data_IF_163924819074
#
_entry.id   IF_163924819074
#
_cell.length_a   1.000
_cell.length_b   1.000
_cell.length_c   1.000
_cell.angle_alpha   90.00
_cell.angle_beta   90.00
_cell.angle_gamma   90.00
#
_symmetry.space_group_name_H-M   'P 1'
#
loop_
_entity.id
_entity.type
_entity.pdbx_description
1 polymer ?
#
# COMPACT_ATOMS: atom_id res chain seq x y z
N UNK A 1 9.63 8.36 10.05
CA UNK A 1 9.98 6.81 10.30
C UNK A 1 9.60 5.62 10.48
N UNK A 2 9.64 4.90 9.80
CA UNK A 2 8.59 3.75 9.46
C UNK A 2 7.95 2.88 10.60
N UNK A 3 6.84 2.85 10.46
CA UNK A 3 6.32 1.89 11.17
C UNK A 3 5.15 1.08 11.08
N UNK A 4 5.69 -0.62 11.37
CA UNK A 4 5.24 -1.60 10.70
C UNK A 4 3.53 -1.73 11.09
N UNK A 5 2.99 -1.18 12.41
CA UNK A 5 2.20 -0.76 12.38
C UNK A 5 1.15 -0.01 11.84
N UNK A 6 1.85 1.16 11.26
CA UNK A 6 0.76 1.91 10.18
C UNK A 6 0.73 1.38 8.64
N UNK A 7 2.51 0.88 8.37
CA UNK A 7 2.21 -0.07 7.38
C UNK A 7 0.74 -1.00 7.29
N UNK A 8 0.85 -1.44 8.14
CA UNK A 8 -0.32 -2.54 7.87
C UNK A 8 -2.19 -2.45 8.07
N UNK A 9 -1.88 -0.97 8.66
CA UNK A 9 -3.14 -0.42 8.72
C UNK A 9 -3.64 0.06 7.25
N UNK A 10 -2.94 0.50 6.49
CA UNK A 10 -2.74 0.90 5.56
C UNK A 10 -3.22 0.25 4.44
N UNK A 11 -2.69 -1.48 4.96
CA UNK A 11 -2.44 -1.89 3.52
C UNK A 11 -3.86 -2.89 3.80
N UNK A 12 -4.47 -2.95 5.15
CA UNK A 12 -6.23 -2.87 5.14
C UNK A 12 -6.59 -1.82 5.05
N UNK A 13 -6.61 -1.27 4.62
CA UNK A 13 -7.37 -0.08 4.16
C UNK A 13 -7.76 0.01 2.73
N UNK A 14 -6.42 -0.77 2.05
CA UNK A 14 -6.28 -1.00 0.63
C UNK A 14 -7.65 -2.40 1.20
N UNK A 15 -7.74 -2.88 1.21
CA UNK A 15 -8.31 -4.13 1.39
C UNK A 15 -9.63 -4.16 1.25
N UNK A 16 -9.68 -3.35 2.70
CA UNK A 16 -11.49 -2.85 2.98
C UNK A 16 -12.08 -2.07 2.09
N UNK A 17 -11.45 -1.19 1.15
CA UNK A 17 -11.70 -0.37 0.07
C UNK A 17 -11.66 -1.14 -1.05
N UNK A 18 -11.31 -2.01 -1.28
CA UNK A 18 -11.59 -3.08 -2.31
C UNK A 18 -12.43 -4.53 -1.95
N UNK A 19 -12.90 -4.23 -0.73
CA UNK A 19 -14.08 -5.16 -0.11
C UNK A 19 -13.61 -6.31 -0.46
N UNK A 20 -12.33 -7.26 0.02
CA UNK A 20 -11.51 -8.00 -0.27
C UNK A 20 -11.13 -8.79 1.11
N UNK A 21 -11.34 -10.16 1.13
CA UNK A 21 -10.93 -10.90 2.12
C UNK A 21 -9.37 -10.84 2.42
N UNK A 22 -9.28 -11.31 3.19
CA UNK A 22 -7.65 -11.58 3.52
C UNK A 22 -6.96 -12.61 2.41
N UNK A 23 -7.73 -13.38 2.25
CA UNK A 23 -7.23 -14.60 1.23
C UNK A 23 -6.82 -14.18 -0.45
N UNK A 24 -8.82 -13.57 -0.58
CA UNK A 24 -8.88 -12.88 -1.75
C UNK A 24 -7.92 -11.46 -2.34
N UNK A 25 -7.52 -10.98 -1.43
CA UNK A 25 -6.14 -10.05 -1.13
C UNK A 25 -5.03 -10.76 -0.96
N UNK A 26 -4.97 -12.13 -0.84
CA UNK A 26 -3.66 -12.53 -1.03
C UNK A 26 -3.31 -13.36 -2.66
N UNK A 27 -4.72 -13.52 -3.08
CA UNK A 27 -4.55 -14.31 -4.69
C UNK A 27 -3.99 -12.92 -5.24
N UNK A 28 -4.78 -12.03 -5.15
CA UNK A 28 -5.05 -10.71 -6.47
C UNK A 28 -3.67 -9.89 -6.18
N UNK A 29 -2.63 -10.11 -5.05
CA UNK A 29 -1.09 -9.52 -5.09
C UNK A 29 -0.76 -11.05 -5.36
N UNK A 30 -0.74 -11.89 -5.55
CA UNK A 30 0.12 -12.61 -5.73
C UNK A 30 1.15 -13.82 -4.89
N UNK A 31 0.37 -13.63 -3.73
CA UNK A 31 1.29 -13.96 -2.23
C UNK A 31 0.74 -15.25 -1.84
N UNK A 32 1.22 -16.11 -0.62
CA UNK A 32 0.56 -16.68 -0.27
C UNK A 32 -0.42 -16.74 0.74
N UNK A 33 -1.30 -17.38 1.39
CA UNK A 33 -2.54 -16.97 2.42
C UNK A 33 -1.68 -16.98 3.67
N UNK A 34 -1.20 -17.70 4.21
CA UNK A 34 -0.64 -17.72 5.30
C UNK A 34 0.84 -16.59 5.36
N UNK A 35 1.85 -16.38 4.41
CA UNK A 35 2.48 -15.08 4.32
C UNK A 35 1.44 -13.75 4.43
N UNK A 36 0.41 -13.72 4.15
CA UNK A 36 -0.57 -12.45 4.09
C UNK A 36 -1.44 -12.45 5.66
N UNK A 37 -1.55 -13.46 5.92
CA UNK A 37 -1.59 -13.81 7.86
C UNK A 37 -1.12 -13.35 8.56
N UNK A 38 0.25 -13.86 8.15
CA UNK A 38 1.32 -13.30 9.38
C UNK A 38 1.74 -11.72 9.27
N UNK A 39 1.71 -11.03 7.62
CA UNK A 39 1.85 -9.83 8.07
C UNK A 39 1.24 -8.79 8.79
N UNK A 40 -0.22 -9.46 7.81
CA UNK A 40 -1.79 -8.63 8.91
C UNK A 40 -2.08 -8.68 10.65
N UNK A 41 -1.02 -9.96 10.99
CA UNK A 41 -0.95 -10.14 12.31
C UNK A 41 0.37 -9.50 13.08
N UNK A 42 0.78 -8.35 12.25
CA UNK A 42 2.15 -7.99 12.95
C UNK A 42 2.92 -8.90 13.33
N UNK A 43 3.14 -10.53 12.84
CA UNK A 43 4.24 -11.38 13.17
C UNK A 43 5.06 -11.36 12.27
N UNK A 44 5.22 -10.75 11.04
CA UNK A 44 5.98 -10.54 10.17
C UNK A 44 5.72 -9.51 9.51
N UNK A 45 7.08 -8.18 9.65
CA UNK A 45 7.35 -7.04 8.77
C UNK A 45 6.52 -7.37 7.12
N UNK A 46 6.26 -6.55 6.54
CA UNK A 46 6.00 -6.50 4.87
C UNK A 46 7.32 -6.32 4.56
N UNK A 47 7.75 -7.20 3.78
CA UNK A 47 9.31 -6.77 2.66
C UNK A 47 8.36 -5.85 1.79
N UNK A 48 9.62 -5.27 1.26
CA UNK A 48 9.74 -4.29 0.06
C UNK A 48 9.11 -5.43 -1.41
N UNK A 49 9.42 -6.19 -1.52
CA UNK A 49 8.71 -7.56 -2.55
C UNK A 49 7.26 -7.13 -2.35
N UNK A 50 6.51 -7.64 -0.94
CA UNK A 50 5.22 -7.19 -0.71
C UNK A 50 4.40 -6.08 -1.48
N UNK A 51 5.06 -4.93 -0.73
CA UNK A 51 4.62 -4.13 -1.10
C UNK A 51 4.57 -3.74 -2.65
N UNK A 52 5.92 -4.00 -2.89
CA UNK A 52 5.96 -3.81 -4.38
C UNK A 52 4.75 -4.11 -5.32
N UNK A 53 4.14 -5.24 -5.16
CA UNK A 53 3.21 -6.68 -5.45
C UNK A 53 1.78 -5.97 -5.43
N UNK A 54 2.07 -5.33 -3.83
CA UNK A 54 0.32 -4.38 -3.91
C UNK A 54 0.46 -3.19 -4.69
N UNK A 55 1.62 -2.70 -4.41
CA UNK A 55 1.30 -1.40 -6.02
C UNK A 55 1.09 -1.80 -7.35
N UNK A 56 1.53 -2.97 -7.56
CA UNK A 56 1.13 -3.21 -9.02
C UNK A 56 -0.14 -3.87 -8.85
N UNK A 57 -0.49 -4.48 -8.17
CA UNK A 57 -1.76 -5.12 -8.17
C UNK A 57 -3.16 -4.13 -8.19
N UNK A 58 -3.09 -2.77 -7.43
CA UNK A 58 -3.55 -1.84 -7.24
C UNK A 58 -2.92 -0.57 -7.64
N UNK A 59 -3.57 -0.06 -9.17
CA UNK A 59 -3.17 1.01 -9.74
C UNK A 59 -3.00 2.47 -8.94
N UNK A 60 -3.90 2.22 -8.25
CA UNK A 60 -4.39 3.97 -7.57
C UNK A 60 -3.62 4.19 -6.00
N UNK A 61 -2.77 3.36 -5.66
CA UNK A 61 -1.81 2.82 -4.29
C UNK A 61 -0.87 3.35 -5.09
N UNK A 62 -0.42 4.16 -4.38
CA UNK A 62 0.92 5.12 -4.30
C UNK A 62 2.42 4.74 -3.46
N UNK A 63 3.08 4.30 -3.77
CA UNK A 63 4.21 3.37 -2.85
C UNK A 63 4.84 4.71 -1.38
N UNK A 64 4.70 5.75 -1.71
CA UNK A 64 5.24 6.40 -0.75
C UNK A 64 3.99 7.03 0.16
N UNK A 65 2.66 6.52 -0.03
CA UNK A 65 2.12 6.48 1.08
C UNK A 65 1.73 5.03 1.92
N UNK A 66 1.57 4.38 1.00
CA UNK A 66 1.70 2.91 1.38
C UNK A 66 2.46 2.93 2.90
N UNK A 67 3.90 3.36 1.97
CA UNK A 67 4.74 3.26 3.47
C UNK A 67 5.13 3.99 4.24
N UNK A 68 5.14 5.65 3.88
CA UNK A 68 5.19 6.75 5.00
C UNK A 68 4.28 7.38 5.50
N UNK A 69 3.02 7.03 4.87
CA UNK A 69 2.01 7.68 5.30
C UNK A 69 1.70 9.31 4.35
N UNK A 70 2.46 9.81 3.69
CA UNK A 70 2.36 10.95 2.68
C UNK A 70 1.15 11.05 1.81
N UNK A 71 -0.17 11.35 2.20
CA UNK A 71 -0.92 12.33 1.03
C UNK A 71 -0.47 12.10 -0.19
N UNK A 72 -0.44 11.31 -1.07
CA UNK A 72 -0.38 11.21 -2.86
C UNK A 72 -0.62 12.33 -3.44
N UNK A 73 -1.36 13.08 -3.40
CA UNK A 73 -2.06 14.63 -3.71
C UNK A 73 -0.53 15.55 -3.74
N UNK A 74 0.29 15.54 -2.72
CA UNK A 74 1.01 15.92 -2.84
C UNK A 74 1.77 16.34 -3.61
N UNK A 75 1.94 14.82 -3.99
CA UNK A 75 3.14 15.03 -5.40
C UNK A 75 2.36 15.43 -6.53
N UNK A 76 0.92 14.82 -6.88
CA UNK A 76 0.63 15.30 -8.01
C UNK A 76 0.96 16.67 -8.63
N UNK A 77 0.44 17.43 -7.68
CA UNK A 77 0.55 18.79 -7.84
C UNK A 77 1.34 19.44 -8.59
N UNK A 78 2.06 19.13 -7.78
CA UNK A 78 3.66 18.91 -8.46
C UNK A 78 3.37 19.22 -10.09
N UNK A 79 2.43 18.75 -9.94
CA UNK A 79 1.61 18.47 -10.96
C UNK A 79 1.19 19.43 -11.34
N UNK A 80 1.42 19.61 -10.76
CA UNK A 80 0.74 20.38 -10.67
C UNK A 80 0.98 21.25 -10.79
N UNK A 81 1.54 21.52 -10.52
CA UNK A 81 1.59 21.51 -10.09
C UNK A 81 2.35 22.00 -10.93
N UNK A 82 2.18 21.70 -10.93
CA UNK A 82 1.87 21.73 -11.43
C UNK A 82 2.50 22.61 -12.22
N UNK A 83 2.64 22.80 -12.00
CA UNK A 83 2.48 23.21 -12.59
C UNK A 83 2.53 23.53 -12.72
N UNK A 84 2.22 23.90 -12.01
CA UNK A 84 2.31 24.31 -12.46
C UNK A 84 3.31 24.46 -12.63
N UNK A 85 2.98 24.40 -12.13
CA UNK A 85 3.86 24.53 -12.79
C UNK A 85 3.86 24.89 -12.49
N UNK A 86 4.66 25.19 -12.80
CA UNK A 86 4.60 25.24 -12.88
C UNK A 86 4.72 24.96 -12.65
N UNK A 87 4.81 25.30 -13.09
CA UNK A 87 4.86 25.20 -13.28
C UNK A 87 4.95 24.71 -13.39
#
# INVERSE_FOLDING_TARGET
>A
MLNNASIVSRIEEIRNNHQLTSASFATKIGVQRSAMSHILSGRNKPSLDFLIKIHDAFDEVNLEWLILGRPSSLFKDSENLSNQTIT
#
